data_IF_552174013611
#
_entry.id   IF_552174013611
#
_cell.length_a   1.000
_cell.length_b   1.000
_cell.length_c   1.000
_cell.angle_alpha   90.00
_cell.angle_beta   90.00
_cell.angle_gamma   90.00
#
_symmetry.space_group_name_H-M   'P 1'
#
loop_
_entity.id
_entity.type
_entity.pdbx_description
1 polymer ?
#
# COMPACT_ATOMS: atom_id res chain seq x y z
N UNK A 1 20.26 7.11 -3.74
CA UNK A 1 18.60 6.32 -4.16
C UNK A 1 18.06 7.52 -5.24
N UNK A 2 17.78 7.39 -6.75
CA UNK A 2 16.85 8.05 -7.57
C UNK A 2 15.52 8.20 -7.11
N UNK A 3 14.58 8.80 -7.19
CA UNK A 3 13.35 9.22 -7.77
C UNK A 3 13.16 8.13 -8.16
N UNK A 4 13.38 7.37 -9.66
CA UNK A 4 13.04 5.93 -10.08
C UNK A 4 13.35 5.20 -9.53
N UNK A 5 14.43 5.02 -8.32
CA UNK A 5 14.38 3.30 -7.29
C UNK A 5 13.45 3.44 -6.12
N UNK A 6 13.12 4.91 -5.50
CA UNK A 6 12.42 4.93 -4.76
C UNK A 6 10.73 4.44 -5.34
N UNK A 7 10.76 4.97 -6.38
CA UNK A 7 9.17 4.50 -6.49
C UNK A 7 9.12 2.98 -6.75
N UNK A 8 10.02 2.42 -7.31
CA UNK A 8 10.06 0.93 -7.01
C UNK A 8 9.96 0.33 -6.42
N UNK A 9 10.90 0.22 -5.18
CA UNK A 9 10.73 -0.16 -3.68
C UNK A 9 9.45 0.38 -3.41
N UNK A 10 8.89 1.49 -3.25
CA UNK A 10 7.66 1.58 -2.76
C UNK A 10 6.58 1.03 -3.11
N UNK A 11 6.42 0.98 -4.72
CA UNK A 11 5.70 -0.30 -5.43
C UNK A 11 6.22 -1.96 -5.18
N UNK A 12 7.14 -2.00 -4.46
CA UNK A 12 7.31 -3.29 -3.89
C UNK A 12 6.77 -3.44 -2.72
N UNK A 13 6.96 -2.73 -1.79
CA UNK A 13 6.31 -2.80 -0.42
C UNK A 13 4.66 -2.21 -0.53
N UNK A 14 4.09 -1.29 -1.02
CA UNK A 14 2.89 -0.74 -1.34
C UNK A 14 2.38 -1.53 -2.87
N UNK A 15 1.61 -2.50 -3.00
CA UNK A 15 1.27 -3.25 -4.71
C UNK A 15 0.47 -2.46 -5.01
N UNK A 16 -0.28 -1.42 -4.26
CA UNK A 16 -1.36 -0.81 -4.56
C UNK A 16 -1.34 0.22 -5.26
N UNK A 17 0.39 1.16 -5.43
CA UNK A 17 0.84 2.30 -5.17
C UNK A 17 0.84 2.16 -7.24
N UNK A 18 0.50 3.22 -7.91
CA UNK A 18 0.46 3.19 -9.09
C UNK A 18 1.75 3.93 -9.79
N UNK A 19 2.50 3.58 -10.72
CA UNK A 19 3.59 4.52 -10.93
C UNK A 19 3.31 6.17 -11.34
N UNK A 20 2.32 6.05 -11.90
CA UNK A 20 1.70 7.47 -12.28
C UNK A 20 1.46 8.42 -11.10
N UNK A 21 0.99 7.84 -10.23
CA UNK A 21 0.65 8.54 -8.87
C UNK A 21 1.70 9.32 -7.96
N UNK A 22 2.80 7.70 -8.20
CA UNK A 22 4.08 8.55 -7.40
C UNK A 22 5.01 9.28 -8.16
N UNK A 23 4.50 9.60 -9.27
CA UNK A 23 5.82 9.88 -10.17
C UNK A 23 4.95 11.65 -10.07
N UNK A 24 4.31 12.09 -9.41
CA UNK A 24 4.04 13.33 -8.77
C UNK A 24 4.38 13.76 -7.59
N UNK A 25 5.11 13.23 -7.13
CA UNK A 25 6.03 13.15 -5.59
C UNK A 25 6.75 13.87 -5.70
N UNK A 26 8.06 14.55 -4.84
CA UNK A 26 9.27 14.83 -5.08
C UNK A 26 10.08 13.66 -4.73
N UNK A 27 11.29 13.73 -4.68
CA UNK A 27 12.65 12.73 -4.32
C UNK A 27 12.25 12.42 -2.70
N UNK A 28 12.26 14.14 -1.76
CA UNK A 28 12.45 14.11 -0.45
C UNK A 28 11.04 13.03 0.26
N UNK A 29 9.64 13.28 -0.79
CA UNK A 29 8.87 13.01 0.00
C UNK A 29 8.19 11.33 -0.34
N UNK A 30 8.83 10.38 -1.44
CA UNK A 30 9.36 9.45 -1.58
C UNK A 30 10.25 8.64 -0.86
N UNK A 31 11.11 9.59 -0.28
CA UNK A 31 11.88 9.37 0.58
C UNK A 31 11.69 8.99 2.06
N UNK A 32 11.20 9.97 2.65
CA UNK A 32 10.17 9.92 4.02
C UNK A 32 8.92 9.15 3.84
N UNK A 33 8.18 8.69 3.00
CA UNK A 33 7.43 7.53 2.32
C UNK A 33 8.00 6.01 2.80
N UNK A 34 9.24 6.04 2.03
CA UNK A 34 9.97 4.66 2.02
C UNK A 34 10.47 4.12 3.75
N UNK A 35 10.57 5.38 4.09
CA UNK A 35 10.87 5.45 5.81
C UNK A 35 9.64 5.27 6.64
N UNK A 36 8.53 5.54 6.26
CA UNK A 36 7.42 5.16 6.87
C UNK A 36 7.13 3.88 6.95
N UNK A 37 6.75 3.70 5.41
CA UNK A 37 6.89 1.83 5.40
C UNK A 37 7.35 1.10 6.03
N UNK A 38 8.89 1.24 6.01
CA UNK A 38 9.97 0.76 6.94
C UNK A 38 9.84 0.68 8.25
N UNK A 39 9.29 1.71 9.07
CA UNK A 39 8.99 1.91 9.95
C UNK A 39 7.91 1.58 10.74
N UNK A 40 6.80 1.42 9.88
CA UNK A 40 5.47 0.80 10.48
C UNK A 40 5.43 -0.93 10.04
N UNK A 41 6.87 -1.38 9.66
CA UNK A 41 6.29 -3.07 9.95
C UNK A 41 5.12 -3.62 9.09
N UNK A 42 4.74 -2.71 7.74
CA UNK A 42 2.90 -2.66 7.98
C UNK A 42 2.28 -3.48 7.79
N UNK A 43 1.51 -3.91 8.80
CA UNK A 43 0.40 -5.12 8.87
C UNK A 43 0.10 -5.31 7.03
N UNK A 44 -0.19 -6.50 6.98
CA UNK A 44 -1.19 -6.68 5.90
C UNK A 44 -2.13 -6.06 5.53
N UNK A 45 -2.24 -4.90 5.19
CA UNK A 45 -3.54 -4.29 4.72
C UNK A 45 -5.09 -5.29 4.16
N UNK A 46 -4.78 -6.39 4.42
CA UNK A 46 -6.11 -7.46 3.99
C UNK A 46 -7.23 -6.07 3.66
N UNK A 47 -7.05 -5.72 2.63
CA UNK A 47 -8.22 -4.91 2.50
C UNK A 47 -9.34 -5.66 1.89
N UNK A 48 -10.25 -5.75 2.80
CA UNK A 48 -11.73 -5.96 2.92
C UNK A 48 -12.19 -5.06 2.00
N UNK A 49 -12.85 -5.14 0.61
CA UNK A 49 -13.60 -4.10 -0.33
C UNK A 49 -14.85 -4.04 0.64
N UNK A 50 -15.79 -3.06 0.99
CA UNK A 50 -16.86 -3.05 1.34
C UNK A 50 -17.70 -3.61 0.41
N UNK A 51 -18.30 -4.97 0.90
CA UNK A 51 -19.17 -5.49 -0.16
C UNK A 51 -18.71 -7.36 -0.29
N UNK A 52 -18.27 -8.16 0.49
CA UNK A 52 -17.80 -9.29 0.80
C UNK A 52 -18.37 -9.54 2.12
N UNK A 53 -19.27 -9.24 2.71
CA UNK A 53 -19.90 -9.84 3.49
C UNK A 53 -19.98 -11.09 3.78
N UNK A 54 -19.37 -11.63 5.18
CA UNK A 54 -19.55 -13.04 5.36
C UNK A 54 -20.94 -13.88 4.42
N UNK A 55 -21.03 -14.45 3.15
CA UNK A 55 -22.22 -14.99 2.81
C UNK A 55 -22.60 -16.47 3.79
N UNK A 56 -22.30 -16.20 4.58
CA UNK A 56 -22.51 -18.12 5.38
C UNK A 56 -22.75 -17.08 7.57
N UNK A 57 -23.57 -16.61 7.13
CA UNK A 57 -24.81 -16.79 8.74
C UNK A 57 -25.88 -17.09 7.78
N UNK A 58 -26.53 -18.01 7.67
CA UNK A 58 -27.54 -19.04 7.97
C UNK A 58 -27.64 -20.10 8.08
N UNK A 59 -27.33 -20.38 9.54
CA UNK A 59 -27.69 -21.51 9.82
C UNK A 59 -28.98 -21.17 11.63
N UNK A 60 -30.28 -21.69 11.06
CA UNK A 60 -31.26 -22.08 11.65
C UNK A 60 -31.29 -21.89 12.93
N UNK A 61 -32.32 -21.46 13.54
CA UNK A 61 -33.57 -21.72 14.70
C UNK A 61 -34.35 -22.43 14.07
#
# INVERSE_FOLDING_TARGET
>A
MTKSELIEQIRSINRGATREFLTEFTERELNDYVRQLSMTGAPRVDYDPPGVGPATARLAV
#
